data_IF_452774588407
#
_entry.id   IF_452774588407
#
_cell.length_a   1.000
_cell.length_b   1.000
_cell.length_c   1.000
_cell.angle_alpha   90.00
_cell.angle_beta   90.00
_cell.angle_gamma   90.00
#
_symmetry.space_group_name_H-M   'P 1'
#
loop_
_entity.id
_entity.type
_entity.pdbx_description
1 polymer ?
#
# COMPACT_ATOMS: atom_id res chain seq x y z
N UNK A 1 -0.09 -31.29 16.12
CA UNK A 1 -0.41 -30.26 16.90
C UNK A 1 -1.66 -29.89 15.90
N UNK A 2 -2.72 -29.37 16.26
CA UNK A 2 -3.76 -28.74 15.41
C UNK A 2 -4.15 -27.22 16.35
N UNK A 3 -3.67 -26.16 15.29
CA UNK A 3 -3.45 -24.84 15.86
C UNK A 3 -4.78 -24.06 15.93
N UNK A 4 -5.81 -24.30 17.14
CA UNK A 4 -6.96 -23.98 17.64
C UNK A 4 -7.46 -22.85 17.28
N UNK A 5 -6.33 -21.87 17.02
CA UNK A 5 -6.93 -20.42 16.40
C UNK A 5 -6.41 -19.90 14.86
N UNK A 6 -7.28 -20.37 13.64
CA UNK A 6 -6.65 -19.78 12.52
C UNK A 6 -7.96 -18.80 12.69
N UNK A 7 -7.91 -17.53 12.81
CA UNK A 7 -9.14 -16.99 12.45
C UNK A 7 -9.22 -16.70 10.53
N UNK A 8 -9.84 -16.96 9.99
CA UNK A 8 -10.47 -16.65 8.58
C UNK A 8 -11.32 -15.34 8.72
N UNK A 9 -10.52 -14.67 7.69
CA UNK A 9 -11.73 -13.17 7.41
C UNK A 9 -11.43 -12.89 5.90
N UNK A 10 -12.13 -12.15 5.61
CA UNK A 10 -12.20 -11.81 4.25
C UNK A 10 -11.13 -11.09 3.47
N UNK A 11 -10.41 -11.37 2.68
CA UNK A 11 -9.41 -10.78 1.90
C UNK A 11 -9.70 -9.21 1.69
N UNK A 12 -9.21 -8.37 2.55
CA UNK A 12 -8.88 -6.94 2.77
C UNK A 12 -8.55 -6.17 1.46
N UNK A 13 -7.99 -7.15 0.41
CA UNK A 13 -7.70 -6.60 -1.38
C UNK A 13 -8.75 -6.75 -1.89
N UNK A 14 -9.41 -8.29 -2.39
CA UNK A 14 -10.96 -7.97 -3.34
C UNK A 14 -11.44 -8.31 -2.94
N UNK A 15 -11.94 -8.74 -1.66
CA UNK A 15 -13.18 -8.52 -0.58
C UNK A 15 -14.39 -9.80 -1.24
N UNK A 16 -13.74 -11.22 -1.86
CA UNK A 16 -14.07 -11.65 -2.62
C UNK A 16 -14.23 -13.16 -1.94
N UNK A 17 -12.38 -13.34 -1.50
CA UNK A 17 -11.94 -14.93 -0.93
C UNK A 17 -12.12 -14.59 0.57
N UNK A 18 -12.18 -16.01 1.16
CA UNK A 18 -11.80 -16.41 2.53
C UNK A 18 -10.56 -16.61 2.90
N UNK A 19 -9.46 -15.65 4.13
CA UNK A 19 -8.20 -16.62 3.84
C UNK A 19 -7.97 -16.54 5.61
N UNK A 20 -6.48 -17.27 6.02
CA UNK A 20 -6.18 -17.07 6.65
C UNK A 20 -5.11 -16.87 6.61
N UNK A 21 -4.28 -15.70 5.79
CA UNK A 21 -3.08 -15.95 5.80
C UNK A 21 -2.92 -13.97 6.41
N UNK A 22 -2.75 -13.57 6.64
CA UNK A 22 -2.29 -12.00 7.46
C UNK A 22 -1.21 -11.28 7.43
N UNK A 23 -1.14 -10.18 6.61
CA UNK A 23 0.23 -9.10 6.36
C UNK A 23 -0.19 -8.20 7.64
N UNK A 24 0.74 -7.46 8.05
CA UNK A 24 0.74 -6.03 8.63
C UNK A 24 1.16 -4.89 7.49
N UNK A 25 -0.33 -4.28 7.74
CA UNK A 25 -0.18 -3.01 6.78
C UNK A 25 0.14 -2.06 7.28
N UNK A 26 0.42 -1.96 8.63
CA UNK A 26 1.15 -0.82 9.36
C UNK A 26 1.69 -1.57 10.61
N UNK A 27 2.80 -1.23 11.10
CA UNK A 27 3.33 -2.10 12.75
C UNK A 27 2.02 -2.36 13.79
N UNK A 28 1.90 -4.06 13.55
CA UNK A 28 0.71 -3.90 14.82
C UNK A 28 -1.04 -4.17 13.93
N UNK A 29 -1.16 -3.38 12.79
CA UNK A 29 -2.76 -3.67 11.90
C UNK A 29 -2.23 -4.72 11.18
N UNK A 30 -3.02 -6.06 11.11
CA UNK A 30 -2.82 -7.12 10.68
C UNK A 30 -4.27 -7.00 9.82
N UNK A 31 -3.86 -7.03 8.40
CA UNK A 31 -5.25 -7.38 7.39
C UNK A 31 -4.78 -8.72 6.75
N UNK A 32 -6.26 -9.84 6.29
CA UNK A 32 -6.41 -10.62 6.09
C UNK A 32 -6.35 -10.47 4.44
N UNK A 33 -5.08 -11.10 3.72
CA UNK A 33 -5.07 -11.66 2.22
C UNK A 33 -4.92 -12.52 1.86
N UNK A 34 -5.54 -12.74 0.48
CA UNK A 34 -5.46 -14.64 0.21
C UNK A 34 -4.48 -14.42 -0.99
N UNK A 35 -4.04 -15.78 -1.25
CA UNK A 35 -3.26 -15.61 -2.38
C UNK A 35 -2.64 -15.10 -3.51
N UNK A 36 -3.78 -15.04 -4.04
CA UNK A 36 -3.77 -14.01 -5.61
C UNK A 36 -3.60 -12.84 -5.26
N UNK A 37 -4.03 -12.06 -3.77
CA UNK A 37 -3.71 -11.14 -3.71
C UNK A 37 -2.23 -10.94 -3.59
N UNK A 38 -1.41 -11.72 -2.66
CA UNK A 38 -0.28 -11.81 -2.37
C UNK A 38 0.70 -11.72 -3.82
N UNK A 39 0.27 -12.44 -4.34
CA UNK A 39 1.00 -12.87 -6.02
C UNK A 39 0.67 -11.45 -6.96
N UNK A 40 -0.09 -10.83 -6.84
CA UNK A 40 -0.27 -9.44 -7.42
C UNK A 40 0.68 -8.07 -6.64
N UNK A 41 1.18 -8.85 -5.70
CA UNK A 41 2.12 -7.73 -4.62
C UNK A 41 3.37 -7.69 -4.74
N UNK A 42 4.00 -8.98 -5.82
CA UNK A 42 5.20 -9.22 -6.55
C UNK A 42 5.13 -8.35 -7.59
N UNK A 43 4.21 -7.79 -8.45
CA UNK A 43 4.31 -6.66 -9.61
C UNK A 43 3.60 -5.68 -9.22
N UNK A 44 2.90 -5.14 -8.22
CA UNK A 44 2.26 -4.05 -8.04
C UNK A 44 2.35 -3.59 -6.46
N UNK A 45 2.72 -2.02 -6.46
CA UNK A 45 2.60 -1.43 -5.05
C UNK A 45 0.94 -1.42 -4.93
N UNK A 46 0.82 -2.11 -3.80
CA UNK A 46 -0.92 -2.10 -3.06
C UNK A 46 -1.06 -1.24 -1.95
N UNK A 47 -1.65 -0.37 -1.72
CA UNK A 47 -2.07 0.44 -0.67
C UNK A 47 -3.11 0.41 -0.26
N UNK A 48 -3.63 0.62 0.81
CA UNK A 48 -4.63 0.11 1.41
C UNK A 48 -5.19 1.15 2.28
N UNK A 49 -6.37 2.38 2.42
CA UNK A 49 -6.52 3.24 3.56
C UNK A 49 -7.42 2.40 4.47
N UNK A 50 -6.36 2.66 5.70
CA UNK A 50 -6.75 2.30 7.01
C UNK A 50 -7.57 3.16 7.49
N UNK A 51 -8.40 4.02 6.98
CA UNK A 51 -9.62 4.93 7.35
C UNK A 51 -11.00 3.94 6.60
N UNK A 52 -11.13 3.88 5.66
CA UNK A 52 -12.02 3.67 4.56
C UNK A 52 -11.58 1.91 4.01
N UNK A 53 -10.74 1.20 4.10
CA UNK A 53 -10.36 0.21 3.17
C UNK A 53 -10.36 0.59 1.99
N UNK A 54 -10.10 1.30 1.48
CA UNK A 54 -10.47 1.42 0.03
C UNK A 54 -8.88 0.93 -0.34
N UNK A 55 -8.98 0.53 -1.46
CA UNK A 55 -7.52 -0.25 -1.95
C UNK A 55 -7.06 0.52 -3.46
N UNK A 56 -5.50 0.47 -3.63
CA UNK A 56 -5.22 1.07 -4.57
C UNK A 56 -4.01 0.27 -4.91
N UNK A 57 -4.55 -0.61 -6.22
CA UNK A 57 -2.78 -1.19 -6.76
C UNK A 57 -2.83 -0.65 -8.17
N UNK A 58 -1.49 -0.49 -8.17
CA UNK A 58 -0.88 -0.03 -9.48
C UNK A 58 0.66 -0.99 -10.01
N UNK A 59 1.28 -1.10 -11.34
CA UNK A 59 2.28 -1.51 -11.39
C UNK A 59 3.19 -0.85 -10.73
N UNK A 60 4.14 -1.75 -10.49
CA UNK A 60 5.56 -1.79 -9.97
C UNK A 60 6.41 -0.06 -11.02
N UNK A 61 6.24 -0.93 -12.14
CA UNK A 61 7.20 -0.41 -13.04
C UNK A 61 6.84 0.86 -13.16
N UNK A 62 5.09 1.06 -13.71
CA UNK A 62 4.51 2.28 -13.91
C UNK A 62 4.85 3.50 -12.77
N UNK A 63 4.95 2.98 -11.60
CA UNK A 63 5.10 3.96 -10.60
C UNK A 63 6.51 4.57 -10.40
N UNK A 64 7.49 3.68 -9.99
CA UNK A 64 9.15 3.96 -10.47
C UNK A 64 9.38 4.98 -11.90
N UNK A 65 8.77 4.73 -12.69
CA UNK A 65 9.08 5.47 -14.13
C UNK A 65 8.54 6.74 -14.08
N UNK A 66 7.36 7.13 -13.13
CA UNK A 66 6.63 8.36 -13.23
C UNK A 66 7.09 9.40 -11.85
N UNK A 67 8.11 8.48 -10.43
CA UNK A 67 8.77 9.13 -9.45
C UNK A 67 9.10 10.50 -10.50
N UNK A 68 9.99 11.69 -10.25
CA UNK A 68 10.85 12.62 -10.49
C UNK A 68 11.61 12.63 -9.56
N UNK A 69 11.14 12.40 -8.20
CA UNK A 69 12.63 12.83 -7.47
C UNK A 69 13.33 11.57 -7.11
N UNK A 70 14.61 11.75 -7.37
CA UNK A 70 16.00 10.74 -7.81
C UNK A 70 15.92 9.96 -6.29
N UNK A 71 16.18 10.47 -5.37
CA UNK A 71 15.95 10.00 -4.04
C UNK A 71 14.82 8.71 -3.81
N UNK A 72 13.33 9.35 -3.96
CA UNK A 72 12.47 8.67 -3.97
C UNK A 72 12.33 7.31 -4.48
N UNK A 73 13.17 7.68 -6.28
CA UNK A 73 12.93 6.76 -7.15
C UNK A 73 13.73 5.40 -6.60
N UNK A 74 15.12 5.74 -6.37
CA UNK A 74 16.12 4.52 -5.63
C UNK A 74 15.38 3.94 -4.85
N UNK A 75 15.11 4.50 -3.81
CA UNK A 75 14.02 3.71 -2.73
C UNK A 75 13.03 3.01 -3.16
N UNK A 76 12.48 3.15 -4.04
CA UNK A 76 11.08 2.52 -4.83
C UNK A 76 12.06 1.16 -5.97
N UNK A 77 13.10 2.03 -6.31
CA UNK A 77 13.63 0.63 -6.99
C UNK A 77 14.20 -0.53 -6.14
N UNK A 78 14.64 -0.29 -5.65
CA UNK A 78 14.95 -1.29 -4.21
C UNK A 78 14.16 -2.10 -3.39
N UNK A 79 12.76 -1.68 -3.93
CA UNK A 79 11.63 -2.33 -3.17
C UNK A 79 11.03 -3.25 -4.56
N UNK A 80 11.24 -2.89 -5.93
CA UNK A 80 10.38 -3.47 -6.88
C UNK A 80 10.56 -5.20 -6.65
N UNK A 81 11.35 -5.94 -6.30
CA UNK A 81 10.75 -7.13 -6.13
C UNK A 81 10.58 -7.72 -4.45
N UNK A 82 10.30 -6.65 -3.89
CA UNK A 82 9.19 -7.26 -2.52
C UNK A 82 8.09 -7.04 -2.53
N UNK A 83 7.17 -7.72 -2.01
CA UNK A 83 6.12 -8.25 -1.85
C UNK A 83 5.25 -7.16 -0.95
N UNK A 84 4.79 -5.97 -1.37
CA UNK A 84 4.99 -5.15 -0.46
C UNK A 84 2.94 -4.24 -0.60
N UNK A 85 2.38 -4.91 0.74
CA UNK A 85 1.26 -4.12 0.91
C UNK A 85 1.19 -2.90 2.01
N UNK A 86 0.87 -1.76 1.81
CA UNK A 86 0.88 -1.14 2.55
C UNK A 86 0.09 -0.07 3.17
N UNK A 87 -0.60 -0.16 4.29
CA UNK A 87 -1.44 1.06 4.66
C UNK A 87 -0.64 2.38 4.40
N UNK A 88 -2.34 3.47 4.08
CA UNK A 88 -2.31 4.43 4.35
C UNK A 88 -3.17 4.93 4.97
N UNK A 89 -2.17 6.28 6.16
CA UNK A 89 -3.41 6.85 7.19
C UNK A 89 -5.24 7.32 6.51
N UNK A 90 -5.19 8.28 5.29
CA UNK A 90 -5.60 8.32 4.59
C UNK A 90 -6.17 8.62 3.77
N UNK A 91 -6.94 8.00 2.33
CA UNK A 91 -6.55 8.01 1.26
C UNK A 91 -7.46 9.48 0.75
N UNK A 92 -7.66 9.75 -0.50
CA UNK A 92 -8.14 11.10 -1.48
C UNK A 92 -9.80 11.47 -1.02
N UNK A 93 -10.02 9.97 -1.27
CA UNK A 93 -11.83 10.12 -0.89
C UNK A 93 -12.41 10.17 0.57
N UNK A 94 -11.29 9.85 1.51
CA UNK A 94 -11.32 10.20 3.00
C UNK A 94 -11.46 11.72 3.24
N UNK A 95 -10.42 11.68 2.84
CA UNK A 95 -9.26 13.37 3.37
C UNK A 95 -9.11 14.15 1.47
N UNK A 96 -9.68 14.89 0.77
CA UNK A 96 -9.89 15.39 0.03
C UNK A 96 -8.50 16.69 0.39
N UNK A 97 -9.20 17.04 1.26
CA UNK A 97 -8.77 18.09 1.82
C UNK A 97 -7.19 18.56 2.06
N UNK A 98 -6.58 17.10 2.87
CA UNK A 98 -5.33 17.31 3.18
C UNK A 98 -4.63 16.49 2.06
N UNK A 99 -5.10 16.56 1.03
CA UNK A 99 -3.97 16.11 -0.27
C UNK A 99 -3.28 17.54 -0.67
N UNK A 100 -4.21 18.47 -0.67
CA UNK A 100 -3.74 19.82 -1.14
C UNK A 100 -3.00 20.40 -0.10
N UNK A 101 -2.93 20.16 1.28
CA UNK A 101 -1.59 20.44 2.13
C UNK A 101 -0.15 20.08 1.68
N UNK A 102 -0.47 19.04 0.72
CA UNK A 102 0.90 17.87 0.63
C UNK A 102 1.56 18.68 -0.80
N UNK A 103 0.78 19.61 -1.62
CA UNK A 103 0.55 20.16 -2.92
C UNK A 103 1.28 21.36 -2.74
N UNK A 104 1.51 21.93 -2.00
CA UNK A 104 1.68 23.19 -1.51
C UNK A 104 3.57 23.63 -2.55
N UNK A 105 3.54 24.10 -3.16
CA UNK A 105 4.70 24.42 -4.42
C UNK A 105 5.53 25.54 -3.00
N UNK A 106 5.76 24.53 -2.01
CA UNK A 106 6.69 25.50 -1.11
C UNK A 106 8.03 24.99 -0.78
N UNK A 107 8.51 24.19 -1.40
CA UNK A 107 9.85 23.61 -1.87
C UNK A 107 10.15 23.80 -2.91
N UNK A 108 9.71 24.83 -4.27
CA UNK A 108 10.28 25.87 -5.10
C UNK A 108 10.61 27.25 -4.63
N UNK A 109 11.64 27.10 -3.66
CA UNK A 109 12.68 28.19 -3.00
C UNK A 109 13.84 28.16 -2.70
N UNK A 110 14.59 27.73 -2.29
CA UNK A 110 16.00 28.45 -2.11
C UNK A 110 17.16 29.33 -2.83
N UNK A 111 17.06 30.11 -3.80
CA UNK A 111 18.09 30.24 -4.49
C UNK A 111 19.33 30.55 -3.39
N UNK A 112 20.59 29.98 -3.60
CA UNK A 112 21.91 30.70 -3.66
C UNK A 112 23.10 29.95 -4.62
#
# INVERSE_FOLDING_TARGET
MLDINKTIDTCSICREEFTSIYVEAKPGYKIYVCDNCLEAAKFNFIWICMNCGKVYIRPKSLVIKRISSYELKRAYVLCEDLQIIQGIDMCIACDPAGMLSYMKPEDMGMEC
#
